data_IF_026337782542
#
_entry.id   IF_026337782542
#
_cell.length_a   1.000
_cell.length_b   1.000
_cell.length_c   1.000
_cell.angle_alpha   90.00
_cell.angle_beta   90.00
_cell.angle_gamma   90.00
#
_symmetry.space_group_name_H-M   'P 1'
#
loop_
_entity.id
_entity.type
_entity.pdbx_description
1 polymer ?
#
# COMPACT_ATOMS: atom_id res chain seq x y z
N UNK A 1 -23.73 -44.01 40.73
CA UNK A 1 -22.26 -44.01 41.03
C UNK A 1 -21.62 -43.81 39.56
N UNK A 2 -20.95 -42.39 39.23
CA UNK A 2 -20.17 -42.01 38.05
C UNK A 2 -18.82 -42.62 37.82
N UNK A 3 -18.51 -42.91 36.58
CA UNK A 3 -16.64 -43.03 36.15
C UNK A 3 -16.71 -41.68 35.70
N UNK A 4 -15.95 -40.82 36.46
CA UNK A 4 -15.02 -40.04 35.69
C UNK A 4 -13.86 -40.40 34.84
N UNK A 5 -13.69 -40.73 33.48
CA UNK A 5 -12.57 -40.43 32.14
C UNK A 5 -11.64 -39.55 32.73
N UNK A 6 -10.80 -39.60 33.05
CA UNK A 6 -9.80 -38.30 33.01
C UNK A 6 -8.54 -38.51 31.76
N UNK A 7 -9.34 -37.77 31.34
CA UNK A 7 -8.56 -37.30 29.74
C UNK A 7 -7.17 -37.09 29.92
N UNK A 8 -6.34 -37.28 30.16
CA UNK A 8 -4.41 -36.29 30.08
C UNK A 8 -4.96 -36.28 29.02
N UNK A 9 -4.31 -34.34 28.91
CA UNK A 9 -4.21 -33.54 27.80
C UNK A 9 -2.73 -33.87 27.48
N UNK A 10 -1.82 -34.87 26.50
CA UNK A 10 -0.96 -34.58 25.96
C UNK A 10 -0.07 -32.97 26.28
N UNK A 11 1.49 -32.62 26.59
CA UNK A 11 2.13 -31.96 26.35
C UNK A 11 1.89 -31.48 25.22
N UNK A 12 0.80 -30.73 24.49
CA UNK A 12 0.95 -30.18 23.21
C UNK A 12 1.79 -28.80 23.28
N UNK A 13 2.79 -28.96 23.02
CA UNK A 13 3.31 -27.52 22.40
C UNK A 13 2.32 -27.27 21.14
N UNK A 14 1.84 -26.07 21.38
CA UNK A 14 0.90 -25.49 20.35
C UNK A 14 1.98 -24.62 19.82
N UNK A 15 2.01 -25.31 18.52
CA UNK A 15 3.30 -24.30 17.25
C UNK A 15 2.75 -23.35 17.05
N UNK A 16 2.34 -21.89 17.89
CA UNK A 16 1.92 -20.93 17.03
C UNK A 16 3.12 -19.87 16.95
N UNK A 17 4.65 -20.51 16.07
CA UNK A 17 5.56 -19.83 15.75
C UNK A 17 5.02 -19.36 14.40
N UNK A 18 4.05 -19.90 13.38
CA UNK A 18 3.88 -19.24 12.36
C UNK A 18 2.82 -18.35 11.76
N UNK A 19 2.75 -17.63 13.06
CA UNK A 19 2.03 -16.57 12.66
C UNK A 19 2.58 -15.66 11.97
N UNK A 20 1.23 -15.23 10.61
CA UNK A 20 1.93 -14.31 9.37
C UNK A 20 2.39 -13.18 9.92
N UNK A 21 3.78 -12.53 9.28
CA UNK A 21 4.27 -11.33 9.74
C UNK A 21 3.49 -10.64 8.35
N UNK A 22 3.11 -9.58 9.25
CA UNK A 22 2.43 -8.13 8.00
C UNK A 22 2.76 -6.53 8.31
N UNK A 23 1.66 -6.30 8.86
CA UNK A 23 2.06 -4.43 9.19
C UNK A 23 0.10 -4.34 9.92
N UNK A 24 0.12 -3.76 11.36
CA UNK A 24 -1.03 -3.65 11.25
C UNK A 24 -1.01 -2.03 11.55
N UNK A 25 -2.24 -1.25 10.93
CA UNK A 25 -2.57 -0.24 11.06
C UNK A 25 -4.00 -0.03 12.10
N UNK A 26 -3.80 0.82 13.01
CA UNK A 26 -4.50 1.04 13.56
C UNK A 26 -5.21 2.80 13.44
N UNK A 27 -6.15 3.37 12.95
CA UNK A 27 -6.33 4.68 12.90
C UNK A 27 -7.62 5.12 13.71
N UNK A 28 -7.57 6.07 14.30
CA UNK A 28 -8.98 6.25 14.53
C UNK A 28 -8.95 7.87 13.73
N UNK A 29 -10.20 7.50 13.24
CA UNK A 29 -10.42 8.75 12.31
C UNK A 29 -12.02 9.17 12.25
N UNK A 30 -12.15 11.05 12.29
CA UNK A 30 -13.31 11.81 12.41
C UNK A 30 -13.62 11.43 11.29
N UNK A 31 -14.83 11.07 11.18
CA UNK A 31 -16.02 11.76 9.86
C UNK A 31 -17.43 11.41 9.86
N UNK A 32 -18.27 12.07 9.24
CA UNK A 32 -19.69 11.77 9.24
C UNK A 32 -20.50 10.76 9.27
N UNK A 33 -19.67 9.48 8.76
CA UNK A 33 -20.54 7.86 8.76
C UNK A 33 -19.08 7.14 8.59
N UNK A 34 -19.44 5.95 8.59
CA UNK A 34 -18.57 5.17 8.38
C UNK A 34 -17.86 4.63 7.01
N UNK A 35 -18.40 5.04 5.92
CA UNK A 35 -17.78 5.21 4.78
C UNK A 35 -16.68 5.78 4.26
N UNK A 36 -18.03 7.08 4.85
CA UNK A 36 -16.07 8.22 4.74
C UNK A 36 -15.48 8.11 5.41
N UNK A 37 -15.40 7.49 6.73
CA UNK A 37 -14.30 6.62 7.50
C UNK A 37 -13.24 6.44 7.17
N UNK A 38 -13.73 4.81 6.25
CA UNK A 38 -13.14 3.78 5.64
C UNK A 38 -12.54 4.97 4.45
N UNK A 39 -13.14 5.46 3.47
CA UNK A 39 -12.51 5.99 2.63
C UNK A 39 -11.41 7.12 2.76
N UNK A 40 -11.50 8.09 4.31
CA UNK A 40 -9.95 8.67 4.53
C UNK A 40 -9.52 8.18 5.32
N UNK A 41 -9.32 6.57 6.02
CA UNK A 41 -8.56 5.91 6.51
C UNK A 41 -7.56 5.34 5.18
N UNK A 42 -8.16 4.77 4.18
CA UNK A 42 -7.59 3.89 2.98
C UNK A 42 -6.69 5.46 2.63
N UNK A 43 -7.26 6.42 2.48
CA UNK A 43 -6.22 7.92 2.00
C UNK A 43 -5.06 8.10 2.44
N UNK A 44 -5.59 8.12 4.16
CA UNK A 44 -4.07 8.07 5.03
C UNK A 44 -3.15 6.27 5.04
N UNK A 45 -3.44 5.73 4.80
CA UNK A 45 -2.62 4.58 4.78
C UNK A 45 -2.33 4.50 3.10
N UNK A 46 -2.74 4.47 2.65
CA UNK A 46 -2.04 4.52 1.22
C UNK A 46 -0.83 5.54 0.80
N UNK A 47 -0.90 6.46 1.62
CA UNK A 47 0.29 7.46 1.81
C UNK A 47 1.15 6.76 2.25
N UNK A 48 1.33 6.74 3.84
CA UNK A 48 2.25 5.30 4.62
C UNK A 48 2.94 4.67 3.79
N UNK A 49 2.10 3.55 3.37
CA UNK A 49 2.10 2.15 2.48
C UNK A 49 2.97 2.73 1.39
N UNK A 50 2.51 3.58 0.25
CA UNK A 50 3.20 4.54 -0.78
C UNK A 50 4.47 4.63 -0.03
N UNK A 51 5.18 5.66 1.20
CA UNK A 51 6.34 6.02 1.21
C UNK A 51 7.05 4.93 1.58
N UNK A 52 6.65 4.18 2.76
CA UNK A 52 7.36 2.54 2.65
C UNK A 52 7.86 1.72 1.99
N UNK A 53 7.05 1.70 0.58
CA UNK A 53 7.30 1.02 -0.69
C UNK A 53 8.51 1.67 -0.94
N UNK A 54 8.72 3.24 -1.17
CA UNK A 54 9.72 4.29 -1.80
C UNK A 54 10.83 4.13 -1.22
N UNK A 55 11.18 4.13 0.62
CA UNK A 55 12.16 3.66 0.95
C UNK A 55 12.83 2.50 0.75
N UNK A 56 11.90 1.20 1.21
CA UNK A 56 12.41 -0.13 1.10
C UNK A 56 12.49 -0.31 -0.53
N UNK A 57 12.12 0.12 -1.50
CA UNK A 57 12.34 -0.04 -3.32
C UNK A 57 11.49 -2.01 -3.44
N UNK A 58 10.39 -1.69 -2.45
CA UNK A 58 9.49 -3.12 -2.75
C UNK A 58 8.26 -3.26 -2.52
N UNK A 59 7.71 -4.20 -3.06
CA UNK A 59 6.20 -4.54 -3.16
C UNK A 59 5.60 -4.35 -2.01
N UNK A 60 4.67 -3.59 -1.50
CA UNK A 60 3.75 -3.38 -0.46
C UNK A 60 2.31 -3.64 -0.90
N UNK A 61 1.74 -4.81 -0.40
CA UNK A 61 0.01 -4.86 -0.93
C UNK A 61 -0.92 -3.80 -0.49
N UNK A 62 -2.27 -3.90 -1.49
CA UNK A 62 -2.99 -2.71 -0.89
C UNK A 62 -3.51 -3.24 0.43
N UNK A 63 -4.20 -1.97 0.81
CA UNK A 63 -4.78 -1.80 2.40
C UNK A 63 -6.79 -2.80 2.34
N UNK A 64 -6.38 -3.91 3.33
CA UNK A 64 -7.53 -4.72 3.63
C UNK A 64 -7.82 -4.29 4.75
N UNK A 65 -9.34 -3.90 4.67
CA UNK A 65 -10.09 -3.30 5.81
C UNK A 65 -11.12 -4.64 6.34
N UNK A 66 -10.49 -4.70 7.39
CA UNK A 66 -10.68 -6.27 8.52
C UNK A 66 -11.70 -5.45 9.06
N UNK A 67 -12.08 -4.59 9.91
CA UNK A 67 -12.53 -3.52 10.67
C UNK A 67 -12.63 -2.50 10.86
N UNK A 68 -13.74 -1.92 10.72
CA UNK A 68 -14.26 -0.40 10.93
C UNK A 68 -15.30 -0.47 11.98
N UNK A 69 -15.50 0.32 13.07
CA UNK A 69 -16.51 0.64 14.54
C UNK A 69 -16.66 2.52 14.62
N UNK A 70 -17.64 2.25 14.87
CA UNK A 70 -17.97 4.04 15.59
C UNK A 70 -17.51 3.30 16.98
N UNK A 71 -16.40 4.49 17.53
CA UNK A 71 -16.33 4.25 18.61
C UNK A 71 -16.72 6.21 19.60
N UNK A 72 -17.82 6.81 19.51
CA UNK A 72 -17.61 8.00 19.45
C UNK A 72 -18.18 7.86 21.06
N UNK A 73 -18.03 8.78 22.12
CA UNK A 73 -18.12 8.62 23.19
C UNK A 73 -20.00 8.77 23.63
N UNK A 74 -20.79 8.02 24.24
CA UNK A 74 -21.76 7.99 24.99
C UNK A 74 -23.08 7.49 23.66
N UNK A 75 -22.21 7.33 22.70
CA UNK A 75 -22.93 6.10 21.66
C UNK A 75 -23.16 4.33 21.63
N UNK A 76 -24.54 4.46 22.57
CA UNK A 76 -24.41 2.72 22.66
C UNK A 76 -24.72 1.85 21.23
N UNK A 77 -25.39 2.34 20.47
CA UNK A 77 -25.21 1.58 19.24
C UNK A 77 -24.88 2.47 18.13
N UNK A 78 -23.57 1.88 17.64
CA UNK A 78 -22.34 1.88 16.95
C UNK A 78 -22.78 1.41 15.64
N UNK A 79 -22.44 1.80 13.85
CA UNK A 79 -22.20 0.96 12.99
C UNK A 79 -20.53 -0.23 13.24
N UNK A 80 -20.83 -1.34 13.17
CA UNK A 80 -19.83 -2.40 12.86
C UNK A 80 -19.97 -2.98 11.64
N UNK A 81 -18.45 -3.55 10.98
CA UNK A 81 -17.96 -3.68 9.55
C UNK A 81 -16.88 -4.85 10.11
N UNK A 82 -16.82 -5.79 9.56
CA UNK A 82 -16.16 -7.02 9.30
C UNK A 82 -15.83 -7.34 8.14
N UNK A 83 -15.07 -7.72 7.58
CA UNK A 83 -14.47 -8.52 6.61
C UNK A 83 -13.48 -9.28 7.03
N UNK A 84 -14.01 -10.60 7.07
CA UNK A 84 -13.13 -11.96 6.54
C UNK A 84 -12.30 -12.39 5.31
N UNK A 85 -11.10 -12.06 5.11
CA UNK A 85 -10.75 -12.37 3.96
C UNK A 85 -10.09 -13.52 4.12
N UNK A 86 -10.04 -14.71 3.05
CA UNK A 86 -9.02 -15.80 2.86
C UNK A 86 -7.74 -15.23 2.30
N UNK A 87 -6.67 -14.96 3.35
CA UNK A 87 -5.87 -14.28 2.62
C UNK A 87 -4.28 -15.18 2.27
N UNK A 88 -4.06 -15.64 1.04
CA UNK A 88 -2.88 -16.48 0.55
C UNK A 88 -1.55 -15.53 0.74
N UNK A 89 -1.62 -16.40 2.06
CA UNK A 89 0.23 -16.18 2.56
C UNK A 89 1.23 -16.62 1.28
N UNK A 90 0.93 -15.94 0.39
CA UNK A 90 2.66 -16.32 -0.47
C UNK A 90 3.74 -15.26 0.15
N UNK A 91 4.62 -15.86 0.65
CA UNK A 91 5.72 -15.11 1.41
C UNK A 91 6.14 -14.20 0.97
N UNK A 92 6.00 -13.14 1.68
CA UNK A 92 6.48 -11.76 0.95
C UNK A 92 7.68 -11.37 1.11
N UNK A 93 8.47 -10.60 0.46
CA UNK A 93 9.48 -9.36 0.31
C UNK A 93 9.80 -9.06 1.56
N UNK A 94 10.45 -9.95 2.71
CA UNK A 94 11.42 -9.13 3.61
C UNK A 94 11.80 -8.05 3.55
N UNK A 95 12.07 -7.08 3.99
CA UNK A 95 12.94 -5.59 4.08
C UNK A 95 13.19 -4.94 5.34
N UNK A 96 14.25 -4.40 5.30
CA UNK A 96 14.30 -3.86 6.71
C UNK A 96 13.96 -2.44 6.19
N UNK A 97 13.15 -1.87 7.32
CA UNK A 97 13.02 -0.17 6.79
C UNK A 97 13.85 0.47 7.68
N UNK A 98 14.78 1.84 6.70
CA UNK A 98 15.46 1.88 7.38
C UNK A 98 14.76 3.30 8.13
N UNK A 99 14.72 3.56 8.95
CA UNK A 99 13.81 4.91 10.06
C UNK A 99 14.95 6.21 9.73
N UNK A 100 16.04 6.06 9.13
CA UNK A 100 16.70 7.29 9.20
C UNK A 100 15.78 8.28 7.70
N UNK A 101 16.30 7.02 6.41
CA UNK A 101 15.57 7.31 5.10
C UNK A 101 14.32 7.92 5.48
N UNK A 102 13.44 6.93 6.24
CA UNK A 102 11.78 6.92 6.19
C UNK A 102 11.93 8.71 6.81
N UNK A 103 12.27 8.82 7.68
CA UNK A 103 12.44 10.48 8.82
C UNK A 103 12.92 11.04 7.20
N UNK A 104 14.04 11.01 7.37
CA UNK A 104 14.44 12.28 5.83
C UNK A 104 13.56 12.42 5.19
N UNK A 105 12.94 11.54 4.31
CA UNK A 105 11.82 11.38 3.53
C UNK A 105 10.42 12.19 3.55
N UNK A 106 10.21 11.77 4.87
CA UNK A 106 9.04 12.56 5.46
C UNK A 106 9.37 13.62 5.92
N UNK A 107 9.99 13.86 6.26
CA UNK A 107 10.66 15.70 6.49
C UNK A 107 10.62 16.49 5.15
N UNK A 108 10.98 15.63 3.88
CA UNK A 108 10.93 16.58 2.97
C UNK A 108 9.74 16.79 1.80
N UNK A 109 9.03 15.75 2.00
CA UNK A 109 7.61 15.92 1.87
C UNK A 109 6.87 16.74 2.84
N UNK A 110 7.18 16.72 4.05
CA UNK A 110 6.34 17.90 4.53
C UNK A 110 6.91 19.61 4.23
N UNK A 111 8.12 19.92 4.01
CA UNK A 111 8.40 20.61 3.13
C UNK A 111 7.70 21.60 1.85
N UNK A 112 7.30 20.67 1.33
CA UNK A 112 7.05 20.84 -0.16
C UNK A 112 5.52 21.54 0.06
N UNK A 113 5.35 22.40 -0.78
CA UNK A 113 3.60 23.64 -1.29
C UNK A 113 3.33 22.03 -1.03
N UNK A 114 1.76 22.00 -0.47
CA UNK A 114 0.75 21.17 -0.71
C UNK A 114 0.66 20.25 -2.62
N UNK A 115 0.55 21.20 -2.94
CA UNK A 115 0.29 20.76 -4.75
C UNK A 115 1.48 20.15 -5.48
N UNK A 116 2.69 19.98 -4.95
CA UNK A 116 3.74 19.31 -4.97
C UNK A 116 3.99 18.25 -4.21
N UNK A 117 3.70 18.41 -2.65
CA UNK A 117 3.45 17.28 -1.67
C UNK A 117 2.12 16.43 -2.18
N UNK A 118 1.12 16.60 -3.07
CA UNK A 118 0.08 15.81 -3.26
C UNK A 118 0.93 15.04 -4.38
N UNK A 119 1.65 15.83 -5.37
CA UNK A 119 2.19 14.96 -7.15
C UNK A 119 3.07 14.20 -6.14
N UNK A 120 3.90 14.46 -5.78
CA UNK A 120 4.90 13.68 -5.04
C UNK A 120 3.88 12.10 -4.47
N UNK A 121 3.48 12.43 -3.76
CA UNK A 121 2.31 11.07 -2.53
C UNK A 121 1.84 10.47 -3.67
N UNK A 122 1.16 10.97 -4.58
CA UNK A 122 0.27 10.23 -5.90
C UNK A 122 1.50 9.44 -6.92
N UNK A 123 2.76 9.94 -7.08
CA UNK A 123 3.86 9.52 -7.80
C UNK A 123 3.95 8.53 -7.35
N UNK A 124 4.62 8.34 -5.75
CA UNK A 124 4.77 7.18 -4.65
C UNK A 124 3.98 6.25 -4.80
N UNK A 125 2.94 6.72 -4.94
CA UNK A 125 1.50 5.55 -5.23
C UNK A 125 1.65 4.75 -6.32
N UNK A 126 2.43 5.67 -7.68
CA UNK A 126 2.70 5.04 -8.91
C UNK A 126 2.99 4.25 -9.03
N UNK A 127 4.60 4.32 -8.43
CA UNK A 127 5.87 3.84 -7.91
C UNK A 127 5.71 2.40 -7.80
N UNK A 128 4.99 2.47 -6.27
CA UNK A 128 3.78 1.11 -5.48
C UNK A 128 3.52 0.28 -6.12
N UNK A 129 2.46 0.61 -7.31
CA UNK A 129 1.56 0.07 -8.15
C UNK A 129 2.58 -0.84 -9.73
N UNK A 130 3.76 -0.15 -9.42
CA UNK A 130 4.41 -0.17 -10.44
C UNK A 130 5.23 -1.78 -9.98
N UNK A 131 5.51 -2.04 -8.96
CA UNK A 131 6.42 -2.95 -8.29
C UNK A 131 5.69 -3.94 -7.86
N UNK A 132 4.07 -3.96 -7.78
CA UNK A 132 3.28 -4.54 -7.37
C UNK A 132 2.35 -5.32 -8.58
N UNK A 133 2.46 -4.87 -9.53
CA UNK A 133 1.67 -5.33 -11.09
C UNK A 133 2.92 -6.82 -11.58
N UNK A 134 2.45 -7.53 -11.55
CA UNK A 134 2.56 -8.60 -12.82
C UNK A 134 2.62 -8.29 -14.29
N UNK A 135 1.83 -7.34 -15.02
CA UNK A 135 1.26 -7.29 -16.22
C UNK A 135 2.22 -5.86 -16.06
N UNK A 136 2.77 -6.28 -17.80
CA UNK A 136 3.70 -5.06 -18.23
C UNK A 136 3.58 -4.16 -18.74
N UNK A 137 2.36 -4.08 -19.38
CA UNK A 137 1.52 -2.62 -19.58
C UNK A 137 1.26 -2.22 -18.24
N UNK A 138 0.23 -2.62 -17.57
CA UNK A 138 -0.05 -2.17 -15.82
C UNK A 138 1.12 -1.64 -15.50
N UNK A 139 2.72 -2.30 -15.25
CA UNK A 139 3.30 -1.84 -14.61
C UNK A 139 4.37 -0.26 -15.38
N UNK A 140 4.36 -0.45 -16.67
CA UNK A 140 5.08 0.53 -17.66
C UNK A 140 3.69 1.74 -17.50
N UNK A 141 3.10 1.69 -17.80
CA UNK A 141 1.26 2.59 -17.38
C UNK A 141 2.12 3.17 -15.98
N UNK A 142 1.69 2.24 -15.04
CA UNK A 142 2.13 2.86 -13.25
C UNK A 142 3.15 4.21 -13.68
N UNK A 143 4.09 3.60 -13.99
CA UNK A 143 5.70 3.77 -14.08
C UNK A 143 5.59 5.72 -14.86
N UNK A 144 4.94 5.03 -15.81
CA UNK A 144 4.92 6.60 -16.51
C UNK A 144 4.15 7.75 -16.24
N UNK A 145 2.35 7.03 -15.67
CA UNK A 145 1.83 8.46 -14.97
C UNK A 145 2.63 8.74 -13.62
N UNK A 146 3.54 8.16 -12.58
CA UNK A 146 4.19 8.13 -11.78
C UNK A 146 4.92 9.31 -12.32
N UNK A 147 5.54 9.54 -13.42
CA UNK A 147 6.67 10.37 -14.17
C UNK A 147 5.86 11.82 -14.54
N UNK A 148 4.70 12.08 -15.04
CA UNK A 148 3.85 12.85 -15.33
C UNK A 148 3.17 13.43 -14.34
N UNK A 149 2.95 12.83 -13.66
CA UNK A 149 2.44 13.63 -12.31
C UNK A 149 3.99 14.67 -11.52
N UNK A 150 4.72 13.88 -11.69
CA UNK A 150 5.53 14.69 -11.00
C UNK A 150 6.47 15.83 -11.97
N UNK A 151 5.85 15.75 -13.21
CA UNK A 151 6.64 16.62 -14.24
C UNK A 151 7.05 17.97 -13.70
N UNK A 152 5.82 18.52 -13.29
CA UNK A 152 5.44 20.09 -13.02
C UNK A 152 6.61 20.79 -12.11
N UNK A 153 6.69 19.18 -10.56
CA UNK A 153 7.96 19.33 -9.52
C UNK A 153 8.99 19.60 -10.13
N UNK A 154 9.44 18.92 -10.68
CA UNK A 154 10.96 18.51 -12.02
C UNK A 154 10.66 19.87 -12.57
N UNK A 155 10.05 20.51 -13.41
CA UNK A 155 10.28 21.71 -13.76
C UNK A 155 10.69 22.96 -12.72
N UNK A 156 10.35 22.81 -11.79
CA UNK A 156 10.91 23.63 -10.68
C UNK A 156 11.99 23.61 -9.90
N UNK A 157 11.90 22.16 -9.82
CA UNK A 157 13.54 21.88 -8.91
C UNK A 157 14.60 22.12 -10.32
N UNK A 158 14.39 21.64 -11.51
CA UNK A 158 15.50 22.78 -13.25
C UNK A 158 15.66 23.60 -13.35
N UNK A 159 14.54 24.53 -12.44
CA UNK A 159 14.33 25.97 -12.96
C UNK A 159 14.05 26.17 -14.61
N UNK A 160 13.23 25.02 -15.42
CA UNK A 160 12.45 25.05 -16.24
C UNK A 160 10.94 25.84 -16.69
N UNK A 161 10.97 26.46 -17.18
CA UNK A 161 9.58 27.19 -17.94
C UNK A 161 8.78 26.00 -18.06
N UNK A 162 7.93 26.03 -17.61
CA UNK A 162 6.22 24.91 -18.13
C UNK A 162 5.88 25.50 -19.48
N UNK A 163 6.13 24.56 -20.41
CA UNK A 163 5.13 24.70 -21.56
C UNK A 163 4.07 24.13 -21.34
N UNK A 164 3.34 24.42 -22.48
CA UNK A 164 1.90 23.71 -22.36
C UNK A 164 1.39 23.94 -23.62
N UNK A 165 0.69 22.58 -24.19
CA UNK A 165 0.20 22.53 -25.44
C UNK A 165 -1.08 22.23 -24.94
N UNK A 166 -2.24 22.71 -26.25
CA UNK A 166 -3.48 22.75 -26.52
C UNK A 166 -3.97 21.61 -26.66
N UNK A 167 -4.78 20.77 -26.29
CA UNK A 167 -5.21 19.44 -27.02
C UNK A 167 -6.55 19.70 -28.37
N UNK A 168 -6.13 19.32 -29.15
CA UNK A 168 -7.34 19.99 -30.75
C UNK A 168 -8.54 19.64 -30.36
N UNK A 169 -8.73 18.38 -29.23
CA UNK A 169 -10.33 17.90 -29.59
C UNK A 169 -11.31 18.56 -28.47
N UNK A 170 -10.66 19.23 -27.30
CA UNK A 170 -11.29 19.46 -26.12
C UNK A 170 -11.01 21.29 -25.59
N UNK A 171 -9.63 21.83 -26.41
CA UNK A 171 -9.51 22.71 -25.87
C UNK A 171 -8.78 23.34 -24.63
N UNK A 172 -8.32 21.95 -23.80
CA UNK A 172 -7.57 22.56 -22.47
C UNK A 172 -6.66 22.30 -22.94
N UNK A 173 -5.81 22.93 -22.18
CA UNK A 173 -4.32 22.90 -21.75
C UNK A 173 -3.54 21.94 -21.37
N UNK A 174 -2.58 21.12 -21.41
CA UNK A 174 -2.12 20.09 -20.92
C UNK A 174 -0.33 20.92 -20.71
N UNK A 175 0.51 20.22 -19.41
CA UNK A 175 1.70 20.67 -19.74
C UNK A 175 2.53 19.73 -20.40
N UNK A 176 3.27 20.05 -20.81
CA UNK A 176 4.36 19.09 -21.79
C UNK A 176 5.27 19.25 -20.87
N UNK A 177 6.00 17.60 -21.11
CA UNK A 177 6.71 17.14 -19.85
C UNK A 177 7.99 17.28 -19.94
N UNK A 178 8.22 18.30 -19.97
CA UNK A 178 9.98 19.07 -20.09
C UNK A 178 10.71 18.67 -18.87
N UNK A 179 10.49 18.73 -17.57
CA UNK A 179 10.94 18.37 -16.50
C UNK A 179 11.19 16.51 -16.95
N UNK A 180 10.29 15.87 -17.17
CA UNK A 180 10.93 14.47 -17.51
C UNK A 180 11.87 14.41 -18.58
N UNK A 181 11.52 15.11 -19.33
CA UNK A 181 12.33 15.29 -20.45
C UNK A 181 14.12 15.43 -20.47
N UNK A 182 14.22 16.46 -19.35
CA UNK A 182 15.40 16.68 -18.63
C UNK A 182 15.92 15.56 -17.94
N UNK A 183 14.67 14.73 -16.68
CA UNK A 183 15.53 13.62 -15.81
C UNK A 183 16.01 12.65 -17.05
N UNK A 184 14.63 12.05 -17.93
CA UNK A 184 15.62 10.97 -18.90
C UNK A 184 16.98 11.36 -19.68
N UNK A 185 17.30 12.54 -20.28
CA UNK A 185 18.17 13.12 -20.77
C UNK A 185 19.56 13.24 -19.28
N UNK A 186 19.57 13.26 -18.51
CA UNK A 186 20.25 13.68 -17.52
C UNK A 186 20.75 11.59 -16.85
N UNK A 187 20.03 10.92 -16.68
CA UNK A 187 20.53 9.81 -16.75
C UNK A 187 21.14 8.88 -17.74
N UNK A 188 20.87 9.95 -18.92
CA UNK A 188 21.71 8.80 -19.86
C UNK A 188 21.91 8.03 -20.33
N UNK A 189 20.42 6.75 -20.25
CA UNK A 189 20.26 5.34 -20.66
C UNK A 189 20.06 5.38 -22.13
N UNK A 190 20.81 4.63 -22.72
CA UNK A 190 20.34 4.14 -24.28
C UNK A 190 19.00 3.90 -24.29
N UNK A 191 18.59 3.34 -23.27
CA UNK A 191 17.18 3.00 -23.28
C UNK A 191 15.82 3.76 -23.00
N UNK A 192 16.53 5.43 -22.39
CA UNK A 192 15.23 6.04 -22.25
C UNK A 192 15.49 7.15 -23.24
N UNK A 193 15.63 6.91 -24.33
CA UNK A 193 15.01 7.66 -25.42
C UNK A 193 14.19 8.41 -25.36
N UNK A 194 13.68 9.57 -25.36
CA UNK A 194 12.40 10.13 -25.38
C UNK A 194 11.49 10.05 -26.15
N UNK A 195 12.01 10.07 -27.21
CA UNK A 195 10.62 9.27 -28.52
C UNK A 195 10.46 8.28 -29.04
N UNK A 196 11.53 7.10 -28.41
CA UNK A 196 11.28 5.56 -27.86
C UNK A 196 9.82 5.46 -27.10
N UNK A 197 10.45 5.96 -26.14
CA UNK A 197 9.14 5.69 -25.01
C UNK A 197 8.20 6.55 -25.00
N UNK A 198 8.01 7.79 -25.70
CA UNK A 198 6.76 8.62 -26.15
C UNK A 198 5.98 7.58 -26.83
N UNK A 199 6.28 7.15 -28.09
CA UNK A 199 5.84 6.17 -29.22
C UNK A 199 4.92 5.12 -28.34
N UNK A 200 6.22 4.34 -27.47
CA UNK A 200 5.19 3.45 -26.82
C UNK A 200 4.71 3.60 -26.09
N UNK A 201 4.70 4.72 -25.19
CA UNK A 201 3.18 5.25 -24.04
C UNK A 201 1.81 5.16 -24.86
N UNK A 202 2.43 6.33 -26.44
CA UNK A 202 1.20 6.11 -27.50
C UNK A 202 0.63 4.82 -28.21
N UNK A 203 1.33 3.32 -28.26
CA UNK A 203 0.99 2.42 -28.63
C UNK A 203 0.24 1.70 -27.83
N UNK A 204 0.80 1.87 -26.33
CA UNK A 204 0.36 1.03 -24.90
C UNK A 204 -1.31 1.43 -24.55
N UNK A 205 -1.11 2.85 -25.12
CA UNK A 205 -2.61 3.54 -24.55
C UNK A 205 -3.71 3.29 -25.09
N UNK A 206 -3.36 3.32 -26.47
CA UNK A 206 -4.68 3.46 -27.60
C UNK A 206 -4.25 2.05 -28.40
N UNK A 207 -3.51 1.19 -27.67
CA UNK A 207 -3.79 -0.57 -28.21
C UNK A 207 -3.55 -0.19 -29.85
N UNK A 208 -2.69 -0.06 -30.59
CA UNK A 208 -2.47 0.41 -31.74
C UNK A 208 -1.52 -0.58 -32.42
N UNK A 209 -0.83 -1.44 -31.61
CA UNK A 209 -0.19 -2.71 -32.18
C UNK A 209 -0.45 -3.77 -31.05
N UNK A 210 -0.33 -4.83 -31.81
CA UNK A 210 -0.63 -6.40 -30.93
C UNK A 210 0.07 -6.91 -29.62
N UNK A 211 -0.09 -7.76 -29.12
CA UNK A 211 0.40 -7.65 -27.16
C UNK A 211 1.65 -8.48 -27.50
N UNK A 212 1.68 -9.31 -28.03
CA UNK A 212 2.97 -9.77 -28.66
C UNK A 212 4.64 -8.75 -29.26
N UNK A 213 4.21 -7.84 -29.98
CA UNK A 213 4.81 -6.48 -30.26
C UNK A 213 5.27 -5.83 -29.16
N UNK A 214 4.60 -5.42 -28.70
CA UNK A 214 4.53 -4.34 -27.24
C UNK A 214 5.17 -4.76 -26.52
N UNK A 215 4.82 -5.87 -25.63
CA UNK A 215 5.81 -6.27 -24.52
C UNK A 215 6.84 -6.69 -24.01
N UNK A 216 7.48 -7.02 -25.60
CA UNK A 216 9.11 -6.97 -25.44
C UNK A 216 10.03 -6.08 -25.48
N UNK A 217 9.19 -5.16 -26.06
CA UNK A 217 9.39 -3.79 -26.08
C UNK A 217 9.46 -2.66 -24.78
N UNK A 218 8.30 -3.59 -24.26
CA UNK A 218 8.16 -2.53 -22.90
C UNK A 218 9.18 -3.41 -21.53
N UNK A 219 9.45 -4.92 -21.71
CA UNK A 219 10.11 -5.29 -20.97
C UNK A 219 11.24 -5.07 -20.79
N UNK A 220 12.38 -4.63 -21.98
CA UNK A 220 13.79 -4.00 -22.14
C UNK A 220 13.87 -2.44 -21.40
N UNK A 221 12.45 -1.56 -21.52
CA UNK A 221 12.54 -0.65 -20.86
C UNK A 221 12.11 -0.29 -19.36
N UNK A 222 11.38 -1.22 -18.84
CA UNK A 222 11.05 -1.14 -18.01
C UNK A 222 11.38 -1.34 -16.43
N UNK A 223 12.80 -1.77 -16.61
CA UNK A 223 14.00 -1.59 -15.27
C UNK A 223 14.36 -0.11 -15.40
N UNK A 224 15.16 0.50 -16.42
CA UNK A 224 15.17 2.25 -16.66
C UNK A 224 14.45 3.08 -16.49
N UNK A 225 13.05 2.51 -16.83
CA UNK A 225 11.95 3.67 -16.88
C UNK A 225 11.62 3.58 -14.96
N UNK A 226 11.83 2.35 -14.24
CA UNK A 226 11.61 2.04 -12.96
C UNK A 226 12.28 3.26 -12.12
N UNK A 227 13.78 2.82 -12.27
CA UNK A 227 15.11 3.45 -11.92
C UNK A 227 14.11 5.09 -12.53
N UNK A 228 14.19 5.93 -13.39
CA UNK A 228 13.85 7.20 -13.51
C UNK A 228 13.09 7.25 -12.80
N UNK A 229 11.90 6.85 -12.52
CA UNK A 229 10.84 7.09 -11.75
C UNK A 229 11.37 7.57 -10.23
N UNK A 230 11.98 6.97 -9.82
CA UNK A 230 12.86 6.52 -8.36
C UNK A 230 13.76 7.97 -8.11
N UNK A 231 14.59 7.79 -9.19
CA UNK A 231 16.00 8.92 -9.31
C UNK A 231 14.91 10.70 -9.35
N UNK A 232 13.98 10.48 -10.18
CA UNK A 232 13.01 12.24 -10.27
C UNK A 232 12.14 12.47 -8.70
N UNK A 233 11.79 11.24 -8.42
CA UNK A 233 11.64 11.04 -6.68
C UNK A 233 12.55 11.74 -5.75
N UNK A 234 13.65 11.07 -5.81
CA UNK A 234 15.02 11.25 -5.21
C UNK A 234 15.10 12.65 -5.19
N UNK A 235 15.09 13.21 -6.28
CA UNK A 235 15.58 14.94 -6.61
C UNK A 235 14.91 15.93 -5.92
N UNK A 236 13.60 15.54 -6.09
CA UNK A 236 12.46 16.26 -6.10
C UNK A 236 12.24 16.44 -4.69
N UNK A 237 12.86 15.61 -3.62
CA UNK A 237 12.53 15.67 -2.42
C UNK A 237 13.98 15.91 -1.78
N UNK A 238 15.14 16.04 -2.52
CA UNK A 238 16.50 16.42 -1.82
C UNK A 238 17.06 15.38 -1.15
N UNK A 239 16.89 14.21 -2.18
CA UNK A 239 17.29 12.71 -1.18
C UNK A 239 18.84 12.31 -1.73
N UNK A 240 19.57 11.95 -1.15
CA UNK A 240 20.73 11.12 -2.26
C UNK A 240 20.09 9.57 -1.98
N UNK A 241 20.34 9.33 -3.53
CA UNK A 241 20.10 8.20 -4.13
C UNK A 241 21.02 6.95 -3.43
N UNK A 242 20.11 6.22 -3.07
CA UNK A 242 20.68 4.87 -2.27
C UNK A 242 20.90 3.65 -3.21
N UNK A 243 22.18 3.61 -3.25
CA UNK A 243 23.12 2.71 -4.23
C UNK A 243 22.55 1.39 -4.62
N UNK A 244 21.90 0.44 -3.58
CA UNK A 244 20.97 -0.44 -3.62
C UNK A 244 20.20 -0.53 -5.37
N UNK A 245 20.25 -1.79 -5.55
CA UNK A 245 19.22 -2.17 -7.06
C UNK A 245 17.84 -2.16 -6.88
N UNK A 246 16.88 -1.16 -7.29
CA UNK A 246 15.44 -1.57 -7.12
C UNK A 246 15.45 -3.15 -7.53
N UNK A 247 14.84 -4.03 -6.87
CA UNK A 247 14.42 -5.26 -7.04
C UNK A 247 13.62 -5.40 -7.58
N UNK A 248 13.60 -5.64 -8.92
CA UNK A 248 12.44 -6.27 -9.48
C UNK A 248 12.05 -7.38 -9.23
N UNK A 249 11.04 -7.56 -8.35
CA UNK A 249 9.78 -8.37 -7.75
C UNK A 249 9.35 -10.00 -8.26
N UNK A 250 9.31 -9.30 -9.53
CA UNK A 250 9.09 -10.01 -10.73
C UNK A 250 9.94 -11.40 -10.84
N UNK A 251 11.31 -11.33 -10.79
CA UNK A 251 12.24 -12.19 -11.15
C UNK A 251 12.54 -12.79 -9.45
N UNK A 252 12.06 -12.61 -8.47
CA UNK A 252 12.14 -13.07 -7.12
C UNK A 252 10.99 -13.64 -6.62
N UNK A 253 10.32 -14.10 -7.69
CA UNK A 253 8.82 -15.00 -7.48
C UNK A 253 9.45 -15.80 -7.80
N UNK A 254 10.62 -16.34 -8.32
CA UNK A 254 11.48 -17.21 -8.30
C UNK A 254 12.15 -18.09 -7.29
N UNK A 255 13.04 -16.96 -6.42
CA UNK A 255 13.70 -16.85 -5.71
C UNK A 255 13.25 -16.89 -3.89
N UNK A 256 12.69 -17.97 -3.24
CA UNK A 256 12.18 -18.13 -1.61
C UNK A 256 13.71 -18.38 -1.05
N UNK A 257 13.92 -17.03 -0.53
CA UNK A 257 15.16 -17.75 0.86
C UNK A 257 14.72 -16.30 1.74
N UNK A 258 14.23 -17.16 2.59
CA UNK A 258 13.52 -16.42 3.77
C UNK A 258 14.95 -15.67 5.12
N UNK A 259 14.50 -14.70 5.16
CA UNK A 259 15.41 -13.46 6.10
C UNK A 259 14.54 -12.95 7.31
N UNK A 260 14.39 -12.79 8.07
CA UNK A 260 14.11 -12.05 9.68
C UNK A 260 15.05 -10.88 10.09
N UNK A 261 13.62 -9.58 10.31
CA UNK A 261 13.98 -8.63 10.92
C UNK A 261 13.32 -8.35 11.64
N UNK A 262 14.33 -7.82 13.35
CA UNK A 262 13.48 -7.31 14.38
C UNK A 262 13.19 -5.67 14.09
N UNK A 263 12.24 -4.86 14.27
CA UNK A 263 12.54 -3.56 14.28
C UNK A 263 11.78 -3.23 15.95
N UNK A 264 12.20 -2.06 16.36
CA UNK A 264 11.72 -1.44 18.12
C UNK A 264 12.03 0.28 17.84
N UNK A 265 11.35 0.74 18.44
CA UNK A 265 11.57 2.72 18.84
C UNK A 265 10.00 3.66 17.94
N UNK A 266 10.11 4.68 18.85
CA UNK A 266 8.52 5.18 19.38
C UNK A 266 8.58 6.56 17.98
N UNK A 267 7.20 6.75 17.89
CA UNK A 267 7.24 8.32 17.20
C UNK A 267 6.97 8.37 15.20
N UNK A 268 5.76 8.31 15.18
CA UNK A 268 5.28 9.16 13.84
C UNK A 268 3.72 9.52 14.55
N UNK A 269 3.90 10.83 14.25
CA UNK A 269 2.67 12.11 14.76
C UNK A 269 2.40 12.67 13.66
N UNK A 270 1.05 12.02 13.11
CA UNK A 270 0.42 12.89 11.77
C UNK A 270 -0.40 13.94 12.46
N UNK A 271 -0.48 15.42 12.44
CA UNK A 271 -1.26 16.42 12.95
C UNK A 271 -2.28 16.71 11.69
N UNK A 272 -3.32 16.77 11.44
CA UNK A 272 -4.57 17.17 10.67
C UNK A 272 -5.18 18.19 11.60
N UNK A 273 -5.37 19.27 11.05
CA UNK A 273 -6.12 20.31 11.49
C UNK A 273 -7.48 20.79 11.02
N UNK A 274 -8.60 20.28 10.94
CA UNK A 274 -9.72 20.94 10.90
C UNK A 274 -10.79 20.49 11.71
N UNK A 275 -11.78 21.32 12.43
CA UNK A 275 -12.99 21.14 13.90
C UNK A 275 -13.62 21.21 12.70
N UNK A 276 -14.89 20.02 12.29
CA UNK A 276 -15.98 19.56 12.00
C UNK A 276 -16.79 18.71 12.97
N UNK A 277 -18.16 19.18 13.02
CA UNK A 277 -18.41 18.08 14.13
C UNK A 277 -18.32 16.49 13.37
N UNK A 278 -17.46 15.80 14.75
CA UNK A 278 -17.21 14.36 14.25
C UNK A 278 -17.58 13.38 14.87
N UNK A 279 -17.71 12.22 14.56
CA UNK A 279 -17.96 10.40 14.80
C UNK A 279 -16.34 10.45 14.88
N UNK A 280 -15.61 9.60 15.55
CA UNK A 280 -14.77 9.01 15.83
C UNK A 280 -14.59 7.17 15.44
N UNK A 281 -13.92 7.27 14.33
CA UNK A 281 -14.53 5.43 14.29
C UNK A 281 -13.12 4.38 14.20
N UNK A 282 -12.51 3.44 14.96
CA UNK A 282 -11.43 2.57 14.78
C UNK A 282 -11.75 1.75 13.48
N UNK A 283 -10.64 1.65 12.82
CA UNK A 283 -9.95 0.93 11.91
C UNK A 283 -9.17 -0.03 11.79
N UNK A 284 -9.06 -1.14 11.61
CA UNK A 284 -7.56 -2.34 11.78
C UNK A 284 -8.42 -3.82 10.53
N UNK A 285 -6.98 -4.55 9.89
CA UNK A 285 -5.59 -4.63 10.53
C UNK A 285 -4.85 -4.92 9.22
N UNK A 286 -3.82 -5.41 9.42
CA UNK A 286 -2.55 -6.27 8.71
C UNK A 286 -1.43 -6.61 9.08
N UNK A 287 -1.32 -6.54 10.58
CA UNK A 287 -0.36 -7.33 11.69
C UNK A 287 1.02 -7.25 11.58
N UNK A 288 1.99 -6.09 12.44
CA UNK A 288 3.36 -5.81 12.33
C UNK A 288 3.64 -6.09 14.47
N UNK A 289 4.60 -6.51 14.07
CA UNK A 289 5.12 -6.66 15.31
C UNK A 289 6.68 -5.63 16.33
N UNK A 290 6.18 -5.28 16.81
CA UNK A 290 7.51 -4.48 17.34
C UNK A 290 7.62 -4.77 19.18
N UNK A 291 8.95 -5.58 19.70
CA UNK A 291 8.43 -5.48 21.13
C UNK A 291 9.26 -4.29 21.65
N UNK A 292 8.79 -4.31 23.12
CA UNK A 292 9.06 -3.19 23.69
C UNK A 292 8.24 -2.76 24.89
N UNK A 293 8.49 -3.72 26.55
CA UNK A 293 7.24 -3.91 27.54
C UNK A 293 7.26 -2.72 28.63
N UNK A 294 6.38 -2.68 29.28
CA UNK A 294 5.19 -3.56 29.09
C UNK A 294 3.85 -2.19 29.30
N UNK A 295 2.80 -2.90 28.81
CA UNK A 295 1.43 -2.00 29.60
C UNK A 295 0.59 -3.59 29.61
N UNK A 296 0.31 -3.78 30.45
CA UNK A 296 -0.75 -5.17 30.46
C UNK A 296 -2.20 -5.05 29.95
N UNK A 297 -2.14 -6.09 28.94
CA UNK A 297 -3.69 -6.13 28.59
C UNK A 297 -3.74 -7.98 28.57
N UNK A 298 -4.86 -8.69 29.53
CA UNK A 298 -5.50 -10.18 29.39
C UNK A 298 -6.00 -10.36 27.94
N UNK A 299 -5.03 -11.33 27.22
CA UNK A 299 -6.03 -11.86 26.41
C UNK A 299 -6.80 -13.07 27.25
N UNK A 300 -8.05 -13.27 27.76
CA UNK A 300 -8.77 -14.04 27.51
C UNK A 300 -9.33 -14.93 26.72
N UNK A 301 -8.95 -16.04 26.45
CA UNK A 301 -9.69 -16.74 25.48
C UNK A 301 -10.86 -17.08 25.64
N UNK A 302 -11.85 -16.21 24.36
CA UNK A 302 -13.23 -16.58 24.27
C UNK A 302 -13.58 -17.72 23.86
N UNK A 303 -13.37 -18.81 24.42
CA UNK A 303 -14.27 -20.25 24.07
C UNK A 303 -15.79 -19.52 24.17
N UNK A 304 -16.45 -19.63 22.88
CA UNK A 304 -17.85 -19.69 23.21
C UNK A 304 -18.55 -20.57 23.33
N UNK A 305 -18.74 -20.45 24.44
CA UNK A 305 -19.87 -21.65 25.17
C UNK A 305 -20.90 -22.08 25.27
N UNK A 306 -21.36 -21.26 23.95
CA UNK A 306 -23.14 -21.14 23.31
C UNK A 306 -22.58 -22.34 22.11
N UNK A 307 -22.04 -23.36 21.57
CA UNK A 307 -21.99 -24.74 21.14
C UNK A 307 -22.63 -25.82 21.93
N UNK A 308 -23.75 -25.75 22.43
CA UNK A 308 -24.04 -27.00 23.10
C UNK A 308 -24.31 -28.10 21.71
N UNK A 309 -23.73 -28.78 21.59
CA UNK A 309 -24.15 -29.75 20.86
C UNK A 309 -25.40 -30.35 21.11
N UNK A 310 -27.09 -30.21 20.02
CA UNK A 310 -28.05 -30.92 20.17
C UNK A 310 -28.40 -31.84 18.33
N UNK A 311 -28.82 -32.61 18.23
CA UNK A 311 -28.11 -32.89 16.88
C UNK A 311 -29.54 -32.21 16.04
N UNK A 312 -29.49 -32.86 14.90
CA UNK A 312 -28.95 -33.75 14.49
C UNK A 312 -27.50 -34.31 12.76
N UNK A 313 -27.19 -34.92 12.44
CA UNK A 313 -26.12 -34.59 11.47
C UNK A 313 -27.29 -34.74 10.17
N UNK A 314 -26.88 -33.32 9.35
CA UNK A 314 -27.22 -33.83 7.29
C UNK A 314 -25.99 -32.97 7.02
N UNK A 315 -25.36 -33.37 5.83
CA UNK A 315 -24.39 -33.34 5.45
C UNK A 315 -24.62 -32.05 4.24
N UNK A 316 -23.94 -30.68 4.52
CA UNK A 316 -24.11 -29.79 3.49
C UNK A 316 -22.60 -29.85 2.81
N UNK A 317 -22.62 -29.81 1.73
CA UNK A 317 -21.01 -29.88 0.71
C UNK A 317 -20.81 -28.21 0.38
N UNK A 318 -19.31 -27.88 1.21
CA UNK A 318 -19.54 -27.09 0.95
C UNK A 318 -19.18 -26.07 -0.48
N UNK A 319 -19.80 -25.18 -0.97
CA UNK A 319 -19.25 -24.66 -2.19
C UNK A 319 -18.09 -23.38 -1.74
N UNK A 320 -16.94 -23.31 -2.52
CA UNK A 320 -16.14 -22.44 -2.23
C UNK A 320 -16.82 -20.99 -3.62
N UNK A 321 -16.23 -19.62 -3.17
CA UNK A 321 -16.02 -18.49 -3.78
C UNK A 321 -18.16 -17.70 -3.43
N UNK A 322 -17.58 -17.22 -2.37
CA UNK A 322 -18.66 -15.82 -2.05
C UNK A 322 -17.96 -14.99 -0.51
N UNK A 323 -17.16 -14.41 -0.74
CA UNK A 323 -16.85 -12.92 0.41
C UNK A 323 -18.40 -12.68 0.79
N UNK A 324 -19.03 -13.48 2.04
CA UNK A 324 -19.90 -12.71 2.68
C UNK A 324 -19.62 -11.54 3.79
N UNK A 325 -20.46 -10.76 3.40
CA UNK A 325 -20.82 -9.22 4.17
C UNK A 325 -21.90 -9.74 4.96
N UNK A 326 -21.44 -9.76 6.04
CA UNK A 326 -22.26 -9.72 6.98
C UNK A 326 -22.41 -8.46 7.98
N UNK A 327 -23.50 -7.72 7.62
CA UNK A 327 -23.99 -6.61 8.39
C UNK A 327 -24.72 -7.10 9.10
N UNK A 328 -24.34 -6.69 10.63
CA UNK A 328 -25.21 -7.02 11.69
C UNK A 328 -25.25 -5.99 12.46
N UNK A 329 -26.30 -5.59 13.11
CA UNK A 329 -26.45 -4.27 14.02
C UNK A 329 -26.22 -4.74 15.49
N UNK A 330 -25.14 -4.77 15.95
CA UNK A 330 -25.06 -4.91 17.68
C UNK A 330 -25.47 -3.56 18.51
N UNK A 331 -26.22 -4.42 19.28
CA UNK A 331 -26.17 -3.34 20.95
C UNK A 331 -25.42 -4.54 21.66
N UNK A 332 -24.57 -3.20 22.37
CA UNK A 332 -23.64 -3.61 23.71
C UNK A 332 -24.87 -3.15 24.70
N UNK A 333 -24.55 -4.34 25.71
CA UNK A 333 -25.17 -3.86 27.18
C UNK A 333 -24.12 -3.48 27.81
#
# INVERSE_FOLDING_TARGET
IGTSQTVQLDQGKLFFEDFPKGMKITANISASDIDGAISRARGLTNRVLSLFSFVTKCSIPELLIMKAYDVTPGKKVGKYIQHCYDIPFSGGSARTLDKTALGKCSRSISKLEEIDNNRVLRSMHWFRLAIQSKDYIERFTSLWIGLETINLTLCKHYEIEVEYSTCEHCGKNAPILTGVRKLLSEIGDSNLKWREISKLRAITFHGSQPLHVVVPQLKEKLHSLQNALYKGLCLVLDLEESSEDIVDMVNSHEAHHLSTAEISGPDLQFIDREIVPTFDYEIGVVHLKTSGTPFIFRATPVIDERYKFIGDTHTLMAQPHLAQQMTTDFEME
#
